data_IF_545565739497
#
_entry.id   IF_545565739497
#
_cell.length_a   1.000
_cell.length_b   1.000
_cell.length_c   1.000
_cell.angle_alpha   90.00
_cell.angle_beta   90.00
_cell.angle_gamma   90.00
#
_symmetry.space_group_name_H-M   'P 1'
#
loop_
_entity.id
_entity.type
_entity.pdbx_description
1 polymer ?
#
# COMPACT_ATOMS: atom_id res chain seq x y z
N UNK A 1 13.24 -31.30 -16.18
CA UNK A 1 12.13 -31.22 -15.89
C UNK A 1 11.83 -29.91 -15.26
N UNK A 2 10.88 -28.83 -15.68
CA UNK A 2 10.73 -27.54 -15.50
C UNK A 2 9.11 -27.56 -14.89
N UNK A 3 9.53 -27.69 -13.06
CA UNK A 3 8.68 -27.41 -12.44
C UNK A 3 7.72 -25.91 -12.56
N UNK A 4 5.94 -25.79 -13.59
CA UNK A 4 5.73 -25.03 -13.63
C UNK A 4 4.91 -24.79 -11.86
N UNK A 5 5.47 -23.81 -11.08
CA UNK A 5 4.88 -23.53 -10.11
C UNK A 5 3.40 -22.91 -10.57
N UNK A 6 2.05 -23.73 -10.29
CA UNK A 6 0.98 -23.58 -10.55
C UNK A 6 0.78 -22.29 -9.75
N UNK A 7 0.30 -20.82 -10.02
CA UNK A 7 0.32 -19.16 -9.09
C UNK A 7 -1.24 -19.37 -9.23
N UNK A 8 -1.76 -21.03 -8.79
CA UNK A 8 -3.59 -20.27 -8.84
C UNK A 8 -3.60 -21.04 -7.34
N UNK A 9 -2.96 -21.52 -6.22
CA UNK A 9 -3.88 -21.80 -5.21
C UNK A 9 -3.87 -20.09 -4.78
N UNK A 10 -5.82 -20.15 -4.03
CA UNK A 10 -5.85 -18.70 -2.97
C UNK A 10 -5.59 -18.66 -1.81
N UNK A 11 -4.20 -17.54 -1.75
CA UNK A 11 -3.83 -17.22 -0.96
C UNK A 11 -5.00 -17.00 0.39
N UNK A 12 -5.13 -17.99 1.20
CA UNK A 12 -6.10 -17.62 2.03
C UNK A 12 -4.84 -16.49 3.45
N UNK A 13 -5.79 -15.27 3.07
CA UNK A 13 -5.67 -14.34 4.12
C UNK A 13 -6.33 -13.60 5.38
N UNK A 14 -5.50 -13.37 6.40
CA UNK A 14 -6.41 -13.01 7.47
C UNK A 14 -6.19 -11.53 7.78
N UNK A 15 -7.29 -10.84 7.72
CA UNK A 15 -7.12 -9.59 8.03
C UNK A 15 -7.96 -8.77 9.16
N UNK A 16 -7.75 -8.19 9.67
CA UNK A 16 -8.28 -7.22 10.01
C UNK A 16 -9.06 -5.74 9.36
N UNK A 17 -9.45 -5.33 10.07
CA UNK A 17 -10.30 -4.16 9.56
C UNK A 17 -10.21 -2.66 10.22
N UNK A 18 -10.03 -1.81 9.91
CA UNK A 18 -9.91 -0.69 10.89
C UNK A 18 -11.77 0.06 10.92
N UNK A 19 -12.14 0.74 12.03
CA UNK A 19 -13.23 1.74 11.80
C UNK A 19 -13.07 2.61 10.25
N UNK A 20 -14.28 3.05 9.48
CA UNK A 20 -14.40 3.84 8.52
C UNK A 20 -13.95 5.42 8.86
N UNK A 21 -13.13 5.40 7.32
CA UNK A 21 -12.35 7.03 7.91
C UNK A 21 -11.10 6.74 9.17
N UNK A 22 -10.97 5.42 9.29
CA UNK A 22 -9.60 5.75 10.27
C UNK A 22 -8.46 5.98 9.47
N UNK A 23 -7.50 6.81 10.02
CA UNK A 23 -6.34 6.98 9.09
C UNK A 23 -5.24 6.60 10.13
N UNK A 24 -4.68 5.28 9.83
CA UNK A 24 -3.81 4.90 11.15
C UNK A 24 -2.12 5.88 11.26
N UNK A 25 -2.01 6.15 9.94
CA UNK A 25 -0.98 7.41 9.92
C UNK A 25 -0.57 8.44 10.06
N UNK A 26 -1.98 8.91 10.78
CA UNK A 26 -2.09 10.24 11.59
C UNK A 26 -1.98 9.99 13.22
N UNK A 27 -1.77 8.74 13.40
CA UNK A 27 -1.96 8.15 14.94
C UNK A 27 -0.69 8.31 15.71
N UNK A 28 -0.59 8.56 16.77
CA UNK A 28 0.82 7.82 17.38
C UNK A 28 1.50 6.89 17.51
N UNK A 29 2.34 6.31 16.83
CA UNK A 29 2.68 5.10 16.66
C UNK A 29 2.06 4.64 15.54
N UNK A 30 1.19 5.13 14.62
CA UNK A 30 0.61 3.89 13.69
C UNK A 30 -0.56 3.57 13.95
N UNK A 31 -1.27 3.50 15.21
CA UNK A 31 -1.95 2.51 16.04
C UNK A 31 -3.28 2.61 15.13
N UNK A 32 -3.17 0.72 15.05
CA UNK A 32 -4.54 0.04 14.78
C UNK A 32 -5.72 0.32 15.48
N UNK A 33 -6.35 0.25 15.04
CA UNK A 33 -8.38 0.06 15.49
C UNK A 33 -8.06 -1.19 15.16
N UNK A 34 -9.22 -2.07 15.75
CA UNK A 34 -9.63 -3.26 15.32
C UNK A 34 -11.48 -2.89 15.47
N UNK A 35 -11.52 -3.03 13.94
CA UNK A 35 -13.33 -3.21 14.10
C UNK A 35 -13.37 -5.04 13.14
N UNK A 36 -14.70 -5.31 13.81
CA UNK A 36 -15.42 -6.63 13.31
C UNK A 36 -15.93 -6.57 12.03
N UNK A 37 -16.68 -5.50 11.73
CA UNK A 37 -17.82 -5.27 10.51
C UNK A 37 -17.18 -4.60 9.63
N UNK A 38 -17.06 -5.24 8.74
CA UNK A 38 -17.17 -4.64 6.96
C UNK A 38 -18.39 -3.06 6.82
N UNK A 39 -18.12 -2.24 6.57
CA UNK A 39 -18.92 -1.35 5.80
C UNK A 39 -19.13 -1.58 4.45
N UNK A 40 -20.15 -1.79 3.95
CA UNK A 40 -20.05 -2.23 2.36
C UNK A 40 -20.48 -1.05 1.68
N UNK A 41 -19.69 -0.51 0.47
CA UNK A 41 -19.98 0.52 -0.16
C UNK A 41 -19.92 0.30 -1.22
N UNK A 42 -20.38 -1.06 -1.80
CA UNK A 42 -19.90 -1.44 -3.30
C UNK A 42 -19.96 -0.29 -4.97
N UNK A 43 -20.81 0.26 -4.28
CA UNK A 43 -20.87 1.51 -5.42
C UNK A 43 -20.30 2.80 -5.54
N UNK A 44 -19.78 3.21 -4.34
CA UNK A 44 -18.92 4.46 -4.30
C UNK A 44 -17.37 3.75 -4.12
N UNK A 45 -17.23 2.52 -4.31
CA UNK A 45 -16.38 1.43 -4.51
C UNK A 45 -15.71 1.65 -5.70
N UNK A 46 -16.65 1.09 -6.74
CA UNK A 46 -16.50 0.89 -8.07
C UNK A 46 -16.26 2.08 -8.85
N UNK A 47 -16.93 2.97 -8.06
CA UNK A 47 -16.52 4.92 -8.58
C UNK A 47 -15.02 5.52 -8.34
N UNK A 48 -14.84 4.81 -7.13
CA UNK A 48 -13.46 5.23 -6.73
C UNK A 48 -12.37 4.44 -7.72
N UNK A 49 -12.65 3.03 -7.89
CA UNK A 49 -11.38 2.74 -8.28
C UNK A 49 -11.62 2.56 -9.61
N UNK A 50 -12.26 3.41 -10.49
CA UNK A 50 -12.72 4.10 -12.35
C UNK A 50 -11.57 5.28 -11.94
N UNK A 51 -11.17 5.74 -10.84
CA UNK A 51 -10.54 6.92 -10.63
C UNK A 51 -9.22 6.71 -10.68
N UNK A 52 -8.87 5.25 -10.04
CA UNK A 52 -7.40 4.74 -10.22
C UNK A 52 -6.95 3.44 -11.26
N UNK A 53 -7.61 3.88 -12.25
CA UNK A 53 -7.92 2.47 -13.31
C UNK A 53 -6.16 2.54 -13.93
N UNK A 54 -5.53 3.59 -14.13
CA UNK A 54 -4.01 3.94 -14.63
C UNK A 54 -2.93 4.13 -13.02
N UNK A 55 -3.59 3.67 -11.80
CA UNK A 55 -2.82 3.96 -10.15
C UNK A 55 -2.85 2.88 -10.21
N UNK A 56 -3.69 1.65 -9.94
CA UNK A 56 -3.15 0.47 -9.32
C UNK A 56 -3.57 -0.85 -10.42
N UNK A 57 -3.00 -1.55 -10.18
CA UNK A 57 -3.63 -3.05 -10.70
C UNK A 57 -4.91 -3.49 -10.89
N UNK A 58 -5.32 -4.27 -11.48
CA UNK A 58 -6.65 -5.22 -11.90
C UNK A 58 -5.99 -5.90 -10.59
N UNK A 59 -5.26 -6.61 -9.68
CA UNK A 59 -5.25 -7.65 -8.68
C UNK A 59 -5.65 -6.47 -7.67
N UNK A 60 -4.91 -5.68 -7.63
CA UNK A 60 -5.32 -4.48 -6.63
C UNK A 60 -6.64 -4.28 -6.37
N UNK A 61 -7.33 -3.89 -7.33
CA UNK A 61 -8.74 -3.42 -7.37
C UNK A 61 -9.51 -4.61 -7.04
N UNK A 62 -9.41 -5.58 -7.51
CA UNK A 62 -9.79 -6.92 -7.44
C UNK A 62 -9.69 -7.31 -5.66
N UNK A 63 -9.03 -7.21 -5.73
CA UNK A 63 -9.08 -7.48 -3.66
C UNK A 63 -9.66 -6.70 -3.06
N UNK A 64 -9.49 -5.23 -3.66
CA UNK A 64 -10.40 -4.15 -3.02
C UNK A 64 -12.29 -4.96 -3.25
N UNK A 65 -12.09 -4.98 -4.41
CA UNK A 65 -13.30 -5.50 -4.22
C UNK A 65 -13.81 -6.13 -4.31
N UNK A 66 -13.18 -7.77 -3.23
CA UNK A 66 -13.24 -8.61 -2.58
C UNK A 66 -13.91 -8.06 -1.07
N UNK A 67 -13.34 -7.06 -0.53
CA UNK A 67 -13.31 -6.62 0.47
C UNK A 67 -14.77 -5.80 0.51
N UNK A 68 -14.76 -4.94 -0.27
CA UNK A 68 -16.28 -4.15 -0.63
C UNK A 68 -16.52 -3.11 0.63
N UNK A 69 -14.89 -2.58 0.84
CA UNK A 69 -15.19 -1.74 1.16
C UNK A 69 -14.43 -0.23 1.13
N UNK A 70 -14.47 1.09 0.78
CA UNK A 70 -13.21 1.91 0.03
C UNK A 70 -13.18 2.71 1.10
N UNK A 71 -13.47 3.09 2.29
CA UNK A 71 -13.39 4.08 3.91
C UNK A 71 -12.72 3.46 4.57
N UNK A 72 -12.50 1.91 4.78
CA UNK A 72 -11.21 1.02 5.81
C UNK A 72 -10.20 0.63 5.60
N UNK A 73 -9.19 0.90 6.73
CA UNK A 73 -7.97 0.39 6.04
C UNK A 73 -8.33 -1.36 6.48
N UNK A 74 -6.59 -1.78 5.77
CA UNK A 74 -7.33 -3.42 5.94
C UNK A 74 -5.50 -3.90 6.78
N UNK A 75 -5.66 -4.39 7.60
CA UNK A 75 -4.29 -4.91 8.70
C UNK A 75 -4.34 -6.39 8.02
N UNK A 76 -3.20 -6.64 7.76
CA UNK A 76 -2.44 -8.08 7.55
C UNK A 76 -1.00 -8.02 8.32
N UNK A 77 -1.23 -9.04 9.44
CA UNK A 77 -0.18 -8.90 10.02
C UNK A 77 0.94 -7.53 10.41
N UNK A 78 1.82 -6.90 10.09
CA UNK A 78 2.38 -6.00 10.17
C UNK A 78 2.25 -4.95 9.08
N UNK A 79 1.34 -5.04 8.58
CA UNK A 79 1.17 -3.97 7.33
C UNK A 79 -0.36 -3.69 7.73
N UNK A 80 -0.45 -2.26 7.06
CA UNK A 80 -1.44 -1.42 6.70
C UNK A 80 -1.45 -0.92 5.41
N UNK A 81 -2.58 -1.75 4.62
CA UNK A 81 -3.24 -1.33 3.70
C UNK A 81 -4.04 -0.36 3.61
N UNK A 82 -4.24 0.78 2.86
CA UNK A 82 -4.91 1.91 2.88
C UNK A 82 -6.02 1.88 2.70
N UNK A 83 -7.50 2.46 2.94
CA UNK A 83 -8.51 2.53 2.19
C UNK A 83 -8.20 3.16 1.10
N UNK A 84 -9.61 3.02 0.06
CA UNK A 84 -9.48 3.40 -1.06
C UNK A 84 -9.06 4.89 -1.46
N UNK A 85 -10.26 5.58 -0.08
CA UNK A 85 -10.08 7.19 -0.01
C UNK A 85 -8.80 7.83 0.35
N UNK A 86 -8.09 6.90 1.28
CA UNK A 86 -6.69 7.40 1.19
C UNK A 86 -5.37 7.40 0.47
N UNK A 87 -5.60 5.99 -0.55
CA UNK A 87 -5.13 6.08 -2.06
C UNK A 87 -5.39 6.97 -2.99
N UNK A 88 -6.52 7.89 -3.26
CA UNK A 88 -7.19 8.72 -3.39
C UNK A 88 -6.53 9.87 -3.25
N UNK A 89 -6.36 10.17 -2.27
CA UNK A 89 -6.14 11.73 -1.22
C UNK A 89 -4.33 11.70 -1.45
N UNK A 90 -3.62 10.73 -1.44
CA UNK A 90 -2.08 10.84 -1.25
C UNK A 90 -1.90 10.75 -3.14
N UNK A 91 -2.64 10.06 -3.60
CA UNK A 91 -2.60 10.28 -5.17
C UNK A 91 -2.61 11.46 -5.78
N UNK A 92 -4.17 12.35 -5.24
CA UNK A 92 -3.89 13.96 -5.71
C UNK A 92 -2.74 14.83 -5.13
N UNK A 93 -2.41 14.39 -4.01
CA UNK A 93 -1.11 15.14 -3.37
C UNK A 93 0.20 15.13 -4.37
N UNK A 94 0.86 13.94 -4.74
CA UNK A 94 1.41 13.26 -5.40
C UNK A 94 1.29 14.10 -6.53
N UNK A 95 0.43 14.29 -7.39
CA UNK A 95 -0.24 14.47 -8.70
C UNK A 95 0.46 16.05 -8.90
N UNK A 96 0.15 16.58 -7.46
CA UNK A 96 0.29 17.99 -7.38
C UNK A 96 2.04 18.61 -6.97
N UNK A 97 2.59 17.70 -7.06
CA UNK A 97 4.14 17.46 -6.61
C UNK A 97 5.01 16.97 -7.97
N UNK A 98 4.22 16.54 -8.93
CA UNK A 98 4.92 15.64 -10.61
C UNK A 98 5.34 14.65 -9.88
N UNK A 99 4.77 13.63 -8.97
CA UNK A 99 4.93 12.40 -8.13
C UNK A 99 4.23 11.32 -8.90
N UNK A 100 5.04 10.61 -9.84
CA UNK A 100 3.82 9.54 -9.84
C UNK A 100 3.67 8.41 -9.95
N UNK A 101 3.86 7.77 -8.58
CA UNK A 101 3.59 6.69 -7.84
C UNK A 101 2.24 6.20 -7.49
N UNK A 102 1.66 5.53 -6.85
CA UNK A 102 0.85 4.95 -6.08
C UNK A 102 0.89 4.43 -4.34
N UNK A 103 0.65 4.96 -3.11
CA UNK A 103 1.12 4.50 -2.19
C UNK A 103 -0.08 3.21 -2.19
N UNK A 104 0.23 2.21 -1.55
CA UNK A 104 -1.39 1.06 -1.28
C UNK A 104 -0.73 0.47 -0.03
N UNK A 105 0.09 0.68 0.70
CA UNK A 105 0.11 0.95 2.35
C UNK A 105 1.54 0.90 3.17
N UNK A 106 1.72 0.67 4.35
CA UNK A 106 2.87 0.91 5.06
C UNK A 106 3.06 -0.08 6.18
N UNK A 107 4.15 -0.17 6.99
CA UNK A 107 4.27 -1.26 7.96
C UNK A 107 5.17 0.05 9.09
N UNK A 108 4.33 -0.21 9.97
CA UNK A 108 5.27 0.65 11.19
C UNK A 108 6.77 0.12 11.30
N UNK A 109 7.77 0.46 11.84
CA UNK A 109 9.12 0.19 12.06
C UNK A 109 9.57 0.68 13.30
N UNK A 110 8.85 1.31 13.84
CA UNK A 110 9.81 1.99 15.30
C UNK A 110 10.05 3.28 15.56
N UNK A 111 10.36 4.04 16.27
CA UNK A 111 10.84 5.36 16.47
C UNK A 111 10.38 6.35 15.55
N UNK A 112 8.72 6.46 14.48
CA UNK A 112 8.64 6.85 13.59
C UNK A 112 8.76 6.98 12.27
N UNK A 113 9.96 5.80 12.19
CA UNK A 113 10.04 4.82 10.61
C UNK A 113 8.94 4.14 10.30
N UNK A 114 8.79 4.30 9.32
CA UNK A 114 7.26 3.21 8.28
C UNK A 114 8.38 2.44 6.87
N UNK A 115 8.26 1.54 6.59
CA UNK A 115 8.45 1.24 5.25
C UNK A 115 6.79 1.39 4.34
N UNK A 116 7.01 1.95 2.92
CA UNK A 116 5.79 1.97 2.69
C UNK A 116 5.79 1.23 1.03
N UNK A 117 4.86 0.32 0.92
CA UNK A 117 4.52 0.00 -0.66
C UNK A 117 3.96 0.68 -1.47
N UNK A 118 4.28 0.80 -2.69
CA UNK A 118 3.74 1.79 -3.66
C UNK A 118 4.41 0.98 -4.85
N UNK A 119 2.71 1.21 -5.77
CA UNK A 119 3.10 0.90 -7.31
C UNK A 119 3.59 2.06 -8.10
N UNK A 120 4.24 1.48 -8.73
CA UNK A 120 5.02 2.57 -10.05
C UNK A 120 3.69 1.81 -11.17
N UNK A 121 3.11 2.86 -11.83
CA UNK A 121 2.37 3.48 -13.01
C UNK A 121 2.89 2.57 -14.36
N UNK A 122 4.45 2.63 -14.32
CA UNK A 122 4.57 2.05 -15.74
C UNK A 122 5.34 0.57 -15.60
N UNK A 123 5.76 0.19 -14.48
CA UNK A 123 5.93 -1.44 -14.43
C UNK A 123 5.16 -1.84 -13.91
N UNK A 124 3.58 -1.57 -13.56
CA UNK A 124 2.91 -1.84 -12.47
C UNK A 124 2.87 -2.86 -11.69
N UNK A 125 4.40 -2.73 -10.45
CA UNK A 125 5.22 -3.73 -10.12
C UNK A 125 5.03 -2.63 -8.51
N UNK A 126 5.20 -3.37 -7.50
CA UNK A 126 5.01 -3.37 -6.19
C UNK A 126 6.56 -2.93 -5.58
N UNK A 127 6.59 -1.84 -5.01
CA UNK A 127 8.19 -1.10 -4.50
C UNK A 127 7.91 -1.04 -3.34
N UNK A 128 9.18 -1.09 -2.59
CA UNK A 128 9.21 -0.49 -0.93
C UNK A 128 10.15 0.58 -0.76
N UNK A 129 9.58 1.69 -0.32
CA UNK A 129 10.83 3.16 0.59
C UNK A 129 10.47 2.64 1.99
N UNK A 130 11.61 3.39 2.80
CA UNK A 130 11.98 3.63 4.12
C UNK A 130 10.87 4.96 3.87
N UNK A 131 10.27 5.83 4.77
CA UNK A 131 9.77 6.60 4.97
C UNK A 131 9.36 7.12 6.68
N UNK A 132 8.45 8.30 7.00
CA UNK A 132 8.54 8.39 7.72
C UNK A 132 9.71 9.28 8.64
N UNK A 133 10.21 9.13 10.14
CA UNK A 133 11.17 9.78 10.63
C UNK A 133 11.21 10.14 12.10
N UNK A 134 11.96 10.65 13.27
CA UNK A 134 11.85 10.74 13.89
C UNK A 134 11.29 12.03 14.02
N UNK A 135 11.69 12.97 13.26
CA UNK A 135 10.98 14.63 13.32
C UNK A 135 10.36 14.81 12.24
N UNK A 136 10.27 16.33 12.14
CA UNK A 136 9.66 16.89 10.59
C UNK A 136 10.73 17.00 9.42
N UNK A 137 12.06 17.20 9.91
CA UNK A 137 12.83 17.34 8.61
C UNK A 137 13.33 15.26 8.30
N UNK A 138 13.42 14.77 8.54
CA UNK A 138 13.06 13.02 8.11
C UNK A 138 12.17 12.82 7.18
N UNK A 139 11.12 13.41 7.09
CA UNK A 139 9.69 13.18 6.60
C UNK A 139 10.04 14.03 5.31
N UNK A 140 9.85 15.35 5.67
CA UNK A 140 10.50 16.26 4.57
C UNK A 140 11.84 15.54 3.58
N UNK A 141 12.50 15.52 3.94
CA UNK A 141 13.61 14.72 3.36
C UNK A 141 13.56 13.45 2.32
N UNK A 142 12.75 12.73 3.17
CA UNK A 142 12.08 11.06 2.13
C UNK A 142 11.23 11.70 1.19
N UNK A 143 10.23 12.67 1.44
CA UNK A 143 9.24 13.14 0.39
C UNK A 143 10.07 13.93 -0.83
N UNK A 144 11.11 14.65 -0.40
CA UNK A 144 11.87 15.36 -1.52
C UNK A 144 12.88 14.51 -2.21
N UNK A 145 13.42 13.38 -1.51
CA UNK A 145 13.66 12.23 -2.38
C UNK A 145 12.67 11.48 -3.29
N UNK A 146 11.89 11.19 -3.22
CA UNK A 146 10.36 10.49 -3.92
C UNK A 146 10.30 11.99 -5.00
N UNK A 147 10.18 12.80 -4.41
CA UNK A 147 10.11 14.03 -5.75
C UNK A 147 11.21 14.26 -6.56
N UNK A 148 12.47 13.53 -6.45
CA UNK A 148 13.84 13.81 -7.12
C UNK A 148 14.24 12.71 -7.30
N UNK A 149 14.19 11.74 -6.96
CA UNK A 149 15.07 10.26 -7.14
C UNK A 149 13.65 9.30 -8.00
N UNK A 150 12.53 9.32 -8.06
CA UNK A 150 11.84 8.16 -8.57
C UNK A 150 12.45 7.51 -9.45
N UNK A 151 13.39 8.01 -10.63
CA UNK A 151 13.46 7.30 -11.89
C UNK A 151 15.03 6.46 -11.40
N UNK A 152 15.23 6.05 -10.35
CA UNK A 152 16.46 4.86 -10.40
C UNK A 152 16.07 3.68 -9.64
N UNK A 153 14.81 2.70 -9.73
CA UNK A 153 14.55 2.13 -9.37
C UNK A 153 15.33 0.94 -9.83
N UNK A 154 17.04 0.50 -9.58
CA UNK A 154 17.26 -0.68 -10.07
C UNK A 154 17.06 -2.07 -9.32
N UNK A 155 15.92 -2.33 -8.60
CA UNK A 155 15.53 -3.39 -7.74
C UNK A 155 14.67 -3.77 -9.10
N UNK A 156 14.40 -5.41 -9.21
CA UNK A 156 12.98 -6.12 -9.55
C UNK A 156 12.23 -5.55 -8.56
N UNK A 157 11.22 -4.90 -8.92
CA UNK A 157 9.55 -4.63 -8.38
C UNK A 157 8.99 -6.26 -8.08
N UNK A 158 7.97 -6.07 -7.15
CA UNK A 158 7.56 -7.25 -7.17
C UNK A 158 5.83 -7.38 -7.22
N UNK A 159 5.15 -8.38 -7.77
CA UNK A 159 3.82 -8.29 -8.37
C UNK A 159 2.68 -8.21 -6.85
N UNK A 160 1.42 -8.18 -6.93
CA UNK A 160 0.68 -7.82 -6.01
C UNK A 160 0.15 -9.18 -5.52
N UNK A 161 0.34 -10.31 -5.65
CA UNK A 161 0.64 -11.86 -5.14
C UNK A 161 1.21 -11.88 -4.52
N UNK A 162 2.98 -11.54 -4.80
CA UNK A 162 4.19 -11.99 -4.06
C UNK A 162 3.93 -11.20 -2.60
N UNK A 163 3.66 -9.40 -2.86
CA UNK A 163 3.18 -9.01 -1.56
C UNK A 163 2.43 -9.35 -0.82
N UNK A 164 1.47 -10.21 -1.36
CA UNK A 164 0.35 -11.05 -0.10
C UNK A 164 1.60 -11.82 0.52
N UNK A 165 1.91 -12.67 -0.21
CA UNK A 165 2.82 -14.04 0.15
C UNK A 165 3.42 -13.55 1.40
N UNK A 166 4.20 -12.33 0.54
CA UNK A 166 5.56 -11.98 1.89
C UNK A 166 5.42 -11.54 2.96
N UNK A 167 3.96 -10.14 2.99
CA UNK A 167 3.37 -10.10 3.88
C UNK A 167 2.41 -11.24 5.08
N UNK A 168 1.84 -12.09 4.44
CA UNK A 168 1.38 -13.51 5.23
C UNK A 168 2.22 -14.63 5.66
N UNK A 169 4.03 -14.10 4.98
CA UNK A 169 4.48 -15.38 5.59
C UNK A 169 6.16 -14.71 6.72
N UNK A 170 5.49 -13.36 6.79
CA UNK A 170 7.06 -12.35 7.20
C UNK A 170 7.96 -12.66 6.87
N UNK A 171 8.08 -12.63 5.28
CA UNK A 171 9.56 -12.92 4.82
C UNK A 171 9.88 -12.16 4.83
N UNK A 172 11.76 -11.80 5.00
CA UNK A 172 12.07 -10.44 5.13
C UNK A 172 12.38 -10.08 3.65
N UNK A 173 11.97 -8.78 3.34
CA UNK A 173 11.65 -8.07 1.64
C UNK A 173 13.24 -7.88 1.70
N UNK A 174 13.69 -7.38 0.52
CA UNK A 174 14.83 -6.49 0.02
C UNK A 174 14.95 -5.40 -0.28
N UNK A 175 15.16 -4.29 0.31
CA UNK A 175 14.49 -2.77 0.12
C UNK A 175 14.96 -2.01 -0.68
N UNK A 176 14.23 -1.30 -1.89
CA UNK A 176 14.67 -0.46 -2.71
C UNK A 176 15.83 0.96 -1.99
N UNK A 177 16.77 0.94 -2.13
CA UNK A 177 18.00 1.83 -1.84
C UNK A 177 18.13 3.36 -2.78
N UNK A 178 17.20 4.12 -2.26
CA UNK A 178 17.09 5.85 -2.60
C UNK A 178 18.49 6.73 -1.62
#
# INVERSE_FOLDING_TARGET
MSHSLDNNQPININFDISYPNYESNMQPFMRRTENTDIVIDTYELEKKLLLLDNALSEEIKNFYRKIKSSTQEIYIKNWQLFSIDNILKLKEMYIKDNINITDIGLKYEGMGHCKVAFIDPKSNMIYYRHDGGSNGYDREHNYNKLKNNYLSINNSGITFYTFLQQINQDIIESDCVF
#
